data_IF_785703012750
#
_entry.id   IF_785703012750
#
_cell.length_a   1.000
_cell.length_b   1.000
_cell.length_c   1.000
_cell.angle_alpha   90.00
_cell.angle_beta   90.00
_cell.angle_gamma   90.00
#
_symmetry.space_group_name_H-M   'P 1'
#
loop_
_entity.id
_entity.type
_entity.pdbx_description
1 polymer ?
#
# COMPACT_ATOMS: atom_id res chain seq x y z
N UNK A 1 14.71 16.51 31.30
CA UNK A 1 15.99 15.49 32.64
C UNK A 1 15.98 14.07 32.06
N UNK A 2 16.98 13.67 31.53
CA UNK A 2 16.93 12.14 31.46
C UNK A 2 16.88 11.27 32.95
N UNK A 3 16.55 10.41 32.55
CA UNK A 3 15.60 9.69 34.17
C UNK A 3 16.95 8.79 34.51
N UNK A 4 17.67 8.89 35.58
CA UNK A 4 18.79 8.44 35.85
C UNK A 4 18.54 6.22 36.10
N UNK A 5 17.69 6.08 35.47
CA UNK A 5 17.52 4.52 35.41
C UNK A 5 16.19 4.06 35.00
N UNK A 6 15.99 2.90 34.43
CA UNK A 6 14.56 2.17 33.95
C UNK A 6 13.84 1.92 35.74
N UNK A 7 12.59 2.43 34.95
CA UNK A 7 11.30 2.28 36.07
C UNK A 7 11.45 1.14 36.89
N UNK A 8 10.79 0.39 37.80
CA UNK A 8 10.68 -0.85 37.91
C UNK A 8 9.53 -1.35 37.02
N UNK A 9 8.59 -0.81 35.87
CA UNK A 9 8.00 -1.26 35.31
C UNK A 9 9.19 -1.54 33.82
N UNK A 10 9.58 -0.84 33.58
CA UNK A 10 10.35 -0.72 32.58
C UNK A 10 11.52 -2.10 32.39
N UNK A 11 12.23 -2.20 34.04
CA UNK A 11 13.09 -3.33 34.00
C UNK A 11 12.42 -4.48 33.82
N UNK A 12 11.18 -4.95 34.26
CA UNK A 12 10.30 -5.86 34.36
C UNK A 12 10.09 -5.80 32.48
N UNK A 13 9.25 -4.98 31.49
CA UNK A 13 9.35 -5.12 30.05
C UNK A 13 10.33 -5.56 29.91
N UNK A 14 11.93 -4.85 29.54
CA UNK A 14 13.51 -5.51 29.64
C UNK A 14 13.33 -6.84 29.83
N UNK A 15 13.28 -7.34 30.73
CA UNK A 15 13.69 -8.45 31.86
C UNK A 15 12.46 -9.56 30.47
N UNK A 16 11.00 -9.06 30.85
CA UNK A 16 10.26 -9.84 29.17
C UNK A 16 10.86 -10.32 28.20
N UNK A 17 10.99 -9.18 27.85
CA UNK A 17 11.70 -8.87 26.41
C UNK A 17 13.08 -9.92 25.91
N UNK A 18 13.70 -9.74 26.87
CA UNK A 18 15.39 -10.51 26.85
C UNK A 18 14.65 -12.02 26.84
N UNK A 19 13.54 -12.51 28.45
CA UNK A 19 13.26 -13.60 27.74
C UNK A 19 12.52 -14.51 26.80
N UNK A 20 12.16 -13.48 25.77
CA UNK A 20 11.45 -13.84 24.54
C UNK A 20 13.24 -13.52 23.52
N UNK A 21 13.90 -13.43 23.69
CA UNK A 21 15.25 -13.94 23.10
C UNK A 21 15.34 -11.80 22.24
N UNK A 22 14.86 -11.32 22.76
CA UNK A 22 14.35 -9.87 21.92
C UNK A 22 15.53 -8.79 22.61
N UNK A 23 16.45 -8.36 22.16
CA UNK A 23 17.39 -7.40 22.92
C UNK A 23 16.57 -5.88 22.30
N UNK A 24 15.99 -5.25 23.68
CA UNK A 24 15.55 -4.01 23.92
C UNK A 24 16.30 -2.99 24.55
N UNK A 25 16.30 -1.85 24.45
CA UNK A 25 17.21 -1.05 25.51
C UNK A 25 16.45 0.21 26.01
N UNK A 26 16.25 1.05 27.17
CA UNK A 26 15.54 1.67 27.48
C UNK A 26 15.11 2.91 26.59
N UNK A 27 16.34 3.22 25.91
CA UNK A 27 16.18 4.68 24.93
C UNK A 27 15.19 4.17 23.45
N UNK A 28 14.98 2.62 23.65
CA UNK A 28 14.18 2.32 22.62
C UNK A 28 12.89 2.45 23.34
N UNK A 29 12.37 1.75 24.49
CA UNK A 29 10.98 1.88 24.56
C UNK A 29 10.59 3.00 25.49
N UNK A 30 11.49 4.35 25.44
CA UNK A 30 11.02 5.62 25.25
C UNK A 30 11.04 6.35 24.38
N UNK A 31 11.86 6.24 23.13
CA UNK A 31 11.43 6.39 21.86
C UNK A 31 10.06 5.70 20.64
N UNK A 32 9.61 4.58 21.43
CA UNK A 32 8.49 4.02 21.51
C UNK A 32 7.42 4.93 22.13
N UNK A 33 7.37 5.01 23.17
CA UNK A 33 6.64 5.93 24.14
C UNK A 33 6.30 6.97 23.14
N UNK A 34 7.50 7.98 23.22
CA UNK A 34 7.50 9.43 22.01
C UNK A 34 6.41 9.32 21.24
N UNK A 35 6.54 8.17 20.02
CA UNK A 35 6.33 8.26 19.23
C UNK A 35 4.93 7.57 19.12
N UNK A 36 3.99 7.35 20.79
CA UNK A 36 2.61 6.79 20.89
C UNK A 36 2.33 5.05 20.46
N UNK A 37 3.60 4.56 20.31
CA UNK A 37 3.89 3.32 20.02
C UNK A 37 3.24 2.22 21.52
N UNK A 38 3.93 2.42 22.67
CA UNK A 38 3.44 2.11 23.36
C UNK A 38 2.73 2.79 24.43
N UNK A 39 2.18 2.75 24.83
CA UNK A 39 1.03 3.44 26.11
C UNK A 39 1.91 3.67 27.21
N UNK A 40 1.87 4.44 27.80
CA UNK A 40 2.39 5.06 29.28
C UNK A 40 2.61 4.84 29.97
N UNK A 41 3.34 4.24 30.99
CA UNK A 41 3.07 3.89 32.43
C UNK A 41 2.22 4.49 33.35
N UNK A 42 1.55 3.80 33.95
CA UNK A 42 0.75 4.73 34.88
C UNK A 42 1.65 4.53 36.41
N UNK A 43 0.78 5.77 36.71
CA UNK A 43 1.84 6.39 38.17
C UNK A 43 0.67 6.62 39.10
N UNK A 44 1.41 5.88 40.24
CA UNK A 44 0.26 5.90 41.56
C UNK A 44 1.49 6.77 42.52
N UNK A 45 0.69 6.99 42.80
CA UNK A 45 1.79 8.40 43.99
C UNK A 45 1.52 7.70 45.56
N UNK A 46 2.58 7.12 46.41
CA UNK A 46 2.46 6.69 47.46
C UNK A 46 2.19 6.99 48.49
N UNK A 47 2.24 7.93 48.97
CA UNK A 47 1.65 9.52 49.93
C UNK A 47 2.99 9.41 51.04
N UNK A 48 3.04 10.71 51.42
CA UNK A 48 3.65 10.56 52.52
C UNK A 48 5.46 10.42 51.96
N UNK A 49 5.48 11.19 51.22
CA UNK A 49 7.44 11.11 50.59
C UNK A 49 8.06 10.11 50.40
N UNK A 50 6.81 8.73 50.18
CA UNK A 50 6.67 7.41 49.45
C UNK A 50 7.08 7.32 48.21
N UNK A 51 7.36 8.59 47.10
CA UNK A 51 7.75 8.20 46.11
C UNK A 51 6.40 7.84 45.51
N UNK A 52 6.64 7.09 43.90
CA UNK A 52 5.75 6.45 43.17
C UNK A 52 5.51 5.27 42.38
N UNK A 53 4.94 4.78 42.34
CA UNK A 53 5.17 3.46 41.76
C UNK A 53 4.28 3.60 40.38
N UNK A 54 4.98 2.46 39.39
CA UNK A 54 4.38 2.30 38.06
C UNK A 54 4.03 1.07 37.67
N UNK A 55 3.31 1.06 37.34
CA UNK A 55 2.76 -0.29 36.49
C UNK A 55 2.70 -0.57 34.97
N UNK A 56 2.76 -1.12 34.72
CA UNK A 56 2.99 -1.29 33.15
C UNK A 56 1.59 -1.64 32.75
N UNK A 57 1.04 -1.27 31.29
CA UNK A 57 0.09 -1.62 30.96
C UNK A 57 -0.04 -2.62 30.13
N UNK A 58 -1.07 -3.73 30.56
CA UNK A 58 -1.51 -4.99 30.26
C UNK A 58 -0.45 -5.33 28.67
N UNK A 59 -1.62 -4.60 27.53
CA UNK A 59 -1.01 -4.51 26.34
C UNK A 59 0.23 -4.24 25.82
N UNK A 60 1.05 -3.93 27.05
CA UNK A 60 2.64 -3.06 26.42
C UNK A 60 3.67 -4.07 26.05
N UNK A 61 3.50 -5.03 26.93
CA UNK A 61 4.64 -6.48 26.19
C UNK A 61 4.30 -7.29 24.92
N UNK A 62 3.33 -6.96 24.63
CA UNK A 62 2.78 -7.80 22.99
C UNK A 62 3.31 -6.87 22.16
N UNK A 63 2.71 -5.35 22.50
CA UNK A 63 2.56 -4.42 21.90
C UNK A 63 4.77 -4.38 21.41
N UNK A 64 5.19 -4.26 22.60
CA UNK A 64 6.83 -4.30 22.63
C UNK A 64 7.84 -5.35 21.35
N UNK A 65 7.19 -6.30 22.36
CA UNK A 65 7.47 -7.93 21.54
C UNK A 65 7.56 -7.47 19.99
N UNK A 66 5.64 -7.02 19.40
CA UNK A 66 5.91 -7.26 17.86
C UNK A 66 6.93 -6.28 17.18
N UNK A 67 6.48 -4.96 18.01
CA UNK A 67 7.05 -4.11 17.72
C UNK A 67 8.55 -4.27 17.49
N UNK A 68 9.59 -5.26 18.23
CA UNK A 68 10.72 -5.62 18.41
C UNK A 68 11.69 -6.30 17.48
N UNK A 69 10.45 -7.33 16.88
CA UNK A 69 10.36 -8.53 15.95
C UNK A 69 10.63 -7.77 14.41
N UNK A 70 9.39 -6.85 14.17
CA UNK A 70 9.32 -6.39 13.11
C UNK A 70 10.78 -5.09 12.73
N UNK A 71 11.06 -4.27 14.20
CA UNK A 71 12.34 -3.31 14.02
C UNK A 71 13.75 -4.12 13.06
N UNK A 72 14.00 -3.42 12.37
CA UNK A 72 15.09 -3.53 12.19
C UNK A 72 16.48 -2.30 12.35
N UNK A 73 17.75 -2.63 12.19
CA UNK A 73 18.57 -1.30 12.71
C UNK A 73 18.23 -0.59 11.16
N UNK A 74 18.52 1.20 11.61
CA UNK A 74 18.48 2.02 10.78
C UNK A 74 17.24 1.88 9.53
N UNK A 75 15.87 1.49 10.04
CA UNK A 75 14.87 1.69 9.53
C UNK A 75 14.04 2.05 10.24
N UNK A 76 13.14 2.86 10.17
CA UNK A 76 11.89 3.62 10.58
C UNK A 76 11.32 3.24 11.49
N UNK A 77 11.10 3.32 12.59
CA UNK A 77 9.90 2.63 13.58
C UNK A 77 8.57 2.78 12.99
N UNK A 78 8.04 3.56 12.28
CA UNK A 78 6.20 3.95 11.16
C UNK A 78 6.66 2.23 10.64
N UNK A 79 7.55 1.97 9.93
CA UNK A 79 7.54 0.88 9.01
C UNK A 79 7.57 -0.26 10.19
N UNK A 80 8.04 -0.18 11.28
CA UNK A 80 7.54 -1.55 12.11
C UNK A 80 6.45 -1.53 12.81
N UNK A 81 5.64 -0.46 12.66
CA UNK A 81 4.46 -0.34 13.35
C UNK A 81 3.04 -0.55 12.15
N UNK A 82 3.65 -0.40 10.74
CA UNK A 82 2.89 -0.95 9.73
C UNK A 82 2.60 -2.05 9.12
N UNK A 83 4.26 -2.73 9.37
CA UNK A 83 4.42 -4.44 9.64
C UNK A 83 3.59 -5.36 10.44
N UNK A 84 3.26 -4.22 11.62
CA UNK A 84 2.61 -5.28 12.53
C UNK A 84 1.04 -4.77 12.25
N UNK A 85 0.89 -3.89 11.88
CA UNK A 85 -1.00 -3.09 11.67
C UNK A 85 -1.38 -4.14 10.46
N UNK A 86 -0.26 -4.62 8.65
CA UNK A 86 -0.26 -4.87 7.73
C UNK A 86 -0.21 -6.82 8.13
N UNK A 87 0.30 -6.43 9.35
CA UNK A 87 0.31 -8.66 9.29
C UNK A 87 -0.76 -9.24 9.36
N UNK A 88 -1.22 -10.00 8.94
CA UNK A 88 -2.34 -10.93 8.39
C UNK A 88 -2.63 -11.61 9.90
N UNK A 89 -4.08 -11.07 10.34
CA UNK A 89 -4.40 -11.54 11.57
C UNK A 89 -4.84 -13.18 11.79
N UNK A 90 -4.80 -13.95 10.54
CA UNK A 90 -4.78 -14.86 10.51
C UNK A 90 -3.30 -16.06 10.67
N UNK A 91 -2.67 -15.40 10.06
CA UNK A 91 -1.44 -16.10 9.79
C UNK A 91 -0.70 -16.39 11.03
N UNK A 92 -1.09 -17.22 11.92
CA UNK A 92 -0.73 -17.46 12.99
C UNK A 92 0.69 -18.40 12.66
N UNK A 93 0.75 -18.75 11.83
CA UNK A 93 2.19 -19.10 11.57
C UNK A 93 3.21 -18.48 10.49
N UNK A 94 2.64 -17.38 9.57
CA UNK A 94 3.72 -16.57 9.01
C UNK A 94 3.85 -15.46 9.77
N UNK A 95 3.42 -15.13 10.66
CA UNK A 95 4.18 -14.46 11.44
C UNK A 95 3.85 -14.77 12.70
N UNK A 96 4.76 -15.08 13.79
CA UNK A 96 4.46 -15.52 15.15
C UNK A 96 3.99 -13.87 15.97
N UNK A 97 3.65 -12.97 15.09
CA UNK A 97 3.23 -11.56 16.11
C UNK A 97 1.73 -11.54 16.24
N UNK A 98 2.02 -11.29 18.10
CA UNK A 98 0.53 -11.32 18.81
C UNK A 98 -0.62 -10.86 18.02
N UNK A 99 -1.95 -11.20 18.17
CA UNK A 99 -3.17 -9.98 17.39
C UNK A 99 -2.78 -9.25 18.08
N UNK A 100 -2.15 -8.37 17.90
CA UNK A 100 -1.94 -6.93 18.84
C UNK A 100 -2.44 -6.11 18.79
N UNK A 101 -3.39 -5.15 19.68
CA UNK A 101 -4.32 -4.13 19.25
C UNK A 101 -2.70 -2.49 19.33
N UNK A 102 -2.54 -2.28 18.43
CA UNK A 102 -1.63 -1.39 18.11
C UNK A 102 -2.93 0.35 18.57
N UNK A 103 -1.82 1.00 19.66
CA UNK A 103 -2.45 2.75 19.86
C UNK A 103 -3.16 3.03 18.05
N UNK A 104 -3.99 3.54 18.30
CA UNK A 104 -4.72 4.39 16.88
C UNK A 104 -4.08 5.54 16.50
N UNK A 105 -3.07 6.18 17.68
CA UNK A 105 -2.12 7.34 17.31
C UNK A 105 -0.87 6.58 16.38
N UNK A 106 -0.22 5.67 17.08
CA UNK A 106 0.68 4.93 16.23
C UNK A 106 0.37 4.49 14.96
N UNK A 107 -1.06 4.01 14.99
CA UNK A 107 -1.23 3.37 13.17
C UNK A 107 -1.52 4.86 12.43
N UNK A 108 -2.08 6.26 12.51
CA UNK A 108 -2.11 7.38 11.98
C UNK A 108 -0.71 7.70 12.12
N UNK A 109 0.24 7.87 12.94
CA UNK A 109 1.28 8.81 12.59
C UNK A 109 2.38 7.83 11.66
N UNK A 110 1.73 6.30 11.46
CA UNK A 110 2.48 5.70 10.68
C UNK A 110 1.49 5.54 9.28
N UNK A 111 0.59 5.35 9.19
CA UNK A 111 -0.03 5.97 7.93
C UNK A 111 0.80 7.22 7.43
N UNK A 112 0.44 8.36 7.97
CA UNK A 112 0.90 9.54 7.77
C UNK A 112 2.62 9.98 7.33
N UNK A 113 3.20 8.86 7.91
CA UNK A 113 4.88 8.65 7.45
C UNK A 113 4.99 7.85 6.07
N UNK A 114 3.90 7.06 6.05
CA UNK A 114 3.72 6.01 4.91
C UNK A 114 3.82 7.36 3.55
N UNK A 115 2.49 7.91 3.53
CA UNK A 115 2.05 8.76 2.30
C UNK A 115 3.68 9.62 2.35
N UNK A 116 3.89 10.32 3.24
CA UNK A 116 5.00 11.42 3.28
C UNK A 116 6.22 10.53 2.87
N UNK A 117 6.47 9.70 3.21
CA UNK A 117 8.14 9.31 2.90
C UNK A 117 7.94 7.72 2.73
N UNK A 118 7.14 6.67 3.07
CA UNK A 118 6.87 5.70 2.64
C UNK A 118 6.99 5.10 1.35
N UNK A 119 5.93 5.72 0.47
CA UNK A 119 5.28 5.39 -0.45
C UNK A 119 6.96 5.81 -1.77
N UNK A 120 7.65 4.84 -1.85
CA UNK A 120 8.83 4.73 -3.16
C UNK A 120 8.15 4.43 -4.53
N UNK A 121 7.05 4.68 -4.49
CA UNK A 121 6.02 4.44 -5.76
C UNK A 121 6.66 5.52 -6.76
N UNK A 122 7.25 4.82 -8.25
CA UNK A 122 7.51 5.55 -9.28
C UNK A 122 7.10 7.22 -9.11
N UNK A 123 5.76 7.24 -9.11
CA UNK A 123 5.01 8.74 -9.00
C UNK A 123 5.14 9.34 -7.82
N UNK A 124 5.61 8.85 -6.37
CA UNK A 124 5.45 9.83 -5.09
C UNK A 124 7.05 10.18 -5.75
N UNK A 125 8.04 9.44 -5.89
CA UNK A 125 9.32 9.66 -6.26
C UNK A 125 9.55 10.89 -7.04
N UNK A 126 8.80 10.51 -8.15
CA UNK A 126 8.54 12.03 -9.17
C UNK A 126 7.94 13.24 -8.38
N UNK A 127 6.98 12.94 -7.94
CA UNK A 127 6.25 14.27 -7.39
C UNK A 127 7.67 15.09 -6.30
N UNK A 128 7.80 14.21 -5.63
CA UNK A 128 9.09 14.79 -4.24
C UNK A 128 10.24 15.56 -5.13
N UNK A 129 10.54 14.86 -6.75
CA UNK A 129 11.48 15.33 -7.31
C UNK A 129 11.29 16.57 -8.27
N UNK A 130 10.22 17.08 -8.25
CA UNK A 130 9.09 17.96 -8.77
C UNK A 130 8.97 19.14 -7.90
N UNK A 131 8.96 18.82 -6.44
CA UNK A 131 8.69 19.51 -4.86
C UNK A 131 10.44 19.66 -5.25
N UNK A 132 10.78 19.75 -4.74
CA UNK A 132 12.59 20.05 -4.80
C UNK A 132 13.27 21.29 -5.74
N UNK A 133 12.02 21.16 -6.89
CA UNK A 133 13.30 21.33 -8.03
C UNK A 133 12.75 22.45 -8.95
N UNK A 134 12.96 23.77 -8.99
CA UNK A 134 12.30 24.79 -9.36
C UNK A 134 13.26 24.98 -11.18
N UNK A 135 13.20 23.87 -11.87
CA UNK A 135 13.62 24.08 -13.60
C UNK A 135 12.80 24.23 -14.26
N UNK A 136 13.10 24.26 -15.71
CA UNK A 136 12.44 24.22 -16.66
C UNK A 136 11.64 23.21 -17.44
N UNK A 137 10.30 23.23 -17.69
CA UNK A 137 9.78 21.89 -17.80
C UNK A 137 10.26 20.78 -18.85
N UNK A 138 11.03 21.11 -19.57
CA UNK A 138 12.47 20.16 -20.55
C UNK A 138 13.32 19.54 -19.20
N UNK A 139 13.53 20.19 -18.42
CA UNK A 139 14.58 19.81 -17.61
C UNK A 139 13.59 19.04 -16.38
N UNK A 140 12.61 19.01 -16.02
CA UNK A 140 11.64 18.30 -15.63
C UNK A 140 11.56 17.12 -16.39
N UNK A 141 10.81 17.16 -17.37
CA UNK A 141 10.71 15.49 -18.20
C UNK A 141 11.62 14.91 -18.25
N UNK A 142 12.94 15.02 -18.53
CA UNK A 142 14.30 14.39 -18.56
C UNK A 142 14.83 13.98 -17.18
N UNK A 143 14.13 14.81 -16.12
CA UNK A 143 14.70 14.19 -14.81
C UNK A 143 13.45 12.75 -14.18
N UNK A 144 12.38 13.02 -14.98
CA UNK A 144 11.18 11.96 -14.44
C UNK A 144 11.65 10.87 -14.99
N UNK A 145 11.86 10.92 -16.45
CA UNK A 145 12.17 10.02 -17.02
C UNK A 145 13.26 9.12 -17.22
N UNK A 146 14.29 9.58 -16.91
CA UNK A 146 15.82 9.14 -15.89
C UNK A 146 15.65 7.93 -15.11
N UNK A 147 14.18 9.08 -13.93
CA UNK A 147 14.02 8.07 -12.78
C UNK A 147 13.37 6.91 -13.00
N UNK A 148 12.11 7.29 -13.87
CA UNK A 148 11.35 5.72 -14.07
C UNK A 148 12.23 5.19 -14.70
N UNK A 149 13.33 5.58 -16.10
CA UNK A 149 13.94 4.63 -16.42
C UNK A 149 14.85 3.42 -15.05
N UNK A 150 15.24 4.42 -14.24
CA UNK A 150 16.13 3.42 -13.30
C UNK A 150 14.83 2.78 -13.04
N UNK A 151 13.89 2.75 -12.07
CA UNK A 151 12.69 1.94 -11.83
C UNK A 151 12.56 0.83 -12.39
N UNK A 152 11.86 1.19 -13.71
CA UNK A 152 11.55 -0.36 -14.48
C UNK A 152 13.05 -0.64 -14.77
N UNK A 153 14.17 -0.74 -15.19
CA UNK A 153 15.12 -1.60 -14.91
C UNK A 153 15.43 -2.11 -13.89
N UNK A 154 15.13 -1.58 -12.69
CA UNK A 154 15.41 -1.95 -11.36
C UNK A 154 14.15 -3.21 -11.17
N UNK A 155 13.25 -2.59 -11.03
CA UNK A 155 12.26 -3.87 -11.36
C UNK A 155 12.21 -5.29 -12.28
N UNK A 156 13.16 -4.85 -13.28
CA UNK A 156 13.34 -6.15 -14.43
C UNK A 156 14.35 -6.85 -14.06
N UNK A 157 15.40 -6.45 -13.37
CA UNK A 157 16.69 -6.78 -13.05
C UNK A 157 17.17 -7.49 -11.80
N UNK A 158 15.67 -6.85 -11.10
CA UNK A 158 15.22 -8.12 -9.65
C UNK A 158 13.72 -7.73 -9.60
N UNK A 159 13.48 -8.89 -10.44
CA UNK A 159 11.85 -8.49 -9.99
C UNK A 159 11.80 -9.03 -8.33
N UNK A 160 10.17 -8.55 -8.34
CA UNK A 160 9.65 -8.86 -6.82
C UNK A 160 9.67 -10.63 -6.81
N UNK A 161 10.15 -11.31 -5.58
CA UNK A 161 10.03 -12.57 -6.01
C UNK A 161 8.20 -12.71 -6.20
N UNK A 162 8.11 -13.00 -7.55
CA UNK A 162 6.76 -13.83 -7.50
C UNK A 162 7.03 -15.01 -8.00
N UNK A 163 5.94 -16.50 -7.59
CA UNK A 163 5.64 -17.55 -8.02
C UNK A 163 6.16 -17.33 -9.76
N UNK A 164 6.56 -18.11 -10.38
CA UNK A 164 7.00 -18.21 -11.80
C UNK A 164 5.66 -18.53 -12.33
N UNK A 165 4.67 -18.39 -12.05
CA UNK A 165 3.36 -18.21 -12.78
C UNK A 165 2.20 -17.30 -12.96
N UNK A 166 2.67 -15.60 -12.70
CA UNK A 166 2.02 -14.85 -12.97
C UNK A 166 3.14 -13.78 -13.45
N UNK A 167 1.96 -13.32 -14.57
CA UNK A 167 3.07 -12.50 -15.21
C UNK A 167 3.18 -11.13 -13.98
N UNK A 168 4.14 -10.44 -13.53
CA UNK A 168 4.50 -9.25 -13.28
C UNK A 168 3.63 -8.23 -14.51
N UNK A 169 2.71 -7.64 -13.59
CA UNK A 169 2.11 -6.57 -14.34
C UNK A 169 2.93 -5.69 -15.10
N UNK A 170 4.39 -5.90 -14.69
CA UNK A 170 5.49 -5.07 -15.03
C UNK A 170 6.66 -6.26 -16.04
N UNK A 171 6.09 -7.17 -16.06
CA UNK A 171 7.07 -8.10 -16.43
C UNK A 171 7.36 -7.48 -17.91
N UNK A 172 8.51 -6.29 -17.92
CA UNK A 172 9.17 -5.74 -19.11
C UNK A 172 10.17 -6.89 -19.71
N UNK A 173 10.55 -7.28 -21.03
CA UNK A 173 10.81 -8.63 -21.63
C UNK A 173 11.98 -7.77 -22.41
N UNK A 174 11.89 -6.58 -22.76
CA UNK A 174 12.71 -6.32 -23.12
C UNK A 174 12.97 -4.54 -23.14
N UNK A 175 13.97 -3.80 -23.40
CA UNK A 175 15.37 -2.53 -23.10
C UNK A 175 13.38 -1.60 -23.66
N UNK A 176 12.73 -1.74 -25.02
CA UNK A 176 11.74 -1.20 -25.82
C UNK A 176 10.51 -1.08 -24.70
N UNK A 177 10.07 -1.91 -24.14
CA UNK A 177 9.03 -2.09 -23.01
C UNK A 177 9.28 -1.15 -21.98
N UNK A 178 10.54 -0.86 -21.63
CA UNK A 178 10.96 -0.39 -20.79
C UNK A 178 11.15 1.06 -20.78
N UNK A 179 11.30 1.58 -21.79
CA UNK A 179 11.35 2.50 -22.63
C UNK A 179 9.70 3.37 -22.79
N UNK A 180 8.63 2.42 -23.24
CA UNK A 180 7.66 2.70 -23.23
C UNK A 180 7.33 2.92 -22.31
N UNK A 181 7.22 2.19 -20.99
CA UNK A 181 6.46 2.63 -19.57
C UNK A 181 7.60 3.76 -19.14
N UNK A 182 8.29 4.15 -19.28
CA UNK A 182 9.02 5.40 -18.95
C UNK A 182 8.16 6.94 -19.14
N UNK A 183 7.79 6.59 -20.98
CA UNK A 183 7.50 7.58 -21.61
C UNK A 183 5.92 7.53 -20.96
N UNK A 184 5.37 6.59 -20.63
CA UNK A 184 3.72 6.70 -19.84
C UNK A 184 4.29 7.12 -18.60
N UNK A 185 5.08 6.96 -17.87
CA UNK A 185 5.36 7.37 -16.70
C UNK A 185 5.38 9.34 -16.77
N UNK A 186 6.62 9.65 -17.76
CA UNK A 186 6.53 10.86 -18.02
C UNK A 186 5.17 12.03 -18.51
N UNK A 187 4.37 11.40 -19.38
CA UNK A 187 3.12 11.41 -20.36
C UNK A 187 2.07 11.64 -19.13
N UNK A 188 1.55 10.90 -18.39
CA UNK A 188 0.79 11.16 -16.79
C UNK A 188 1.43 12.20 -15.95
N UNK A 189 3.21 12.35 -16.05
CA UNK A 189 3.50 13.41 -14.92
C UNK A 189 3.04 15.21 -15.50
N UNK A 190 3.73 14.89 -17.44
CA UNK A 190 3.50 16.43 -17.45
C UNK A 190 2.11 16.60 -18.03
N UNK A 191 1.45 16.05 -18.12
CA UNK A 191 0.30 16.13 -18.60
C UNK A 191 0.40 16.08 -19.81
N UNK A 192 -1.32 15.63 -20.37
CA UNK A 192 -1.69 15.33 -21.71
C UNK A 192 -1.70 16.65 -22.78
N UNK A 193 -1.73 18.01 -22.19
CA UNK A 193 -1.51 19.37 -22.74
C UNK A 193 0.09 19.89 -23.22
N UNK A 194 0.81 19.03 -22.76
CA UNK A 194 1.90 19.68 -22.93
C UNK A 194 2.86 18.53 -24.08
N UNK A 195 1.99 17.24 -23.69
CA UNK A 195 2.84 15.97 -24.54
C UNK A 195 1.83 16.00 -26.19
N UNK A 196 0.51 16.16 -26.29
CA UNK A 196 -0.29 16.76 -27.12
C UNK A 196 -0.67 14.94 -27.04
N UNK A 197 -2.29 15.14 -27.95
CA UNK A 197 -2.96 14.06 -27.70
C UNK A 197 -2.70 12.96 -28.59
N UNK A 198 -1.90 13.48 -29.44
CA UNK A 198 -1.20 11.91 -30.46
C UNK A 198 0.11 11.97 -30.20
N UNK A 199 0.96 12.37 -29.88
CA UNK A 199 1.88 11.54 -28.60
C UNK A 199 1.66 10.67 -27.66
N UNK A 200 0.39 11.33 -26.85
CA UNK A 200 0.07 10.50 -25.59
C UNK A 200 -0.58 8.99 -26.00
N UNK A 201 -1.66 9.20 -27.76
CA UNK A 201 -1.77 8.10 -27.50
C UNK A 201 -0.83 6.74 -27.99
N UNK A 202 -0.03 7.59 -28.77
CA UNK A 202 1.11 6.39 -29.09
C UNK A 202 2.08 6.21 -28.32
N UNK A 203 2.19 6.88 -26.56
CA UNK A 203 2.79 6.19 -25.70
C UNK A 203 1.66 5.26 -25.16
N UNK A 204 0.20 5.54 -25.26
CA UNK A 204 -0.53 4.50 -24.33
C UNK A 204 -0.84 3.39 -25.17
N UNK A 205 -0.71 3.71 -26.69
CA UNK A 205 -0.99 2.27 -27.61
C UNK A 205 0.26 1.22 -27.61
N UNK A 206 1.52 2.09 -27.33
CA UNK A 206 2.63 0.96 -27.25
C UNK A 206 3.01 0.64 -25.76
N UNK A 207 2.14 1.10 -24.93
CA UNK A 207 2.53 0.34 -23.25
C UNK A 207 2.06 -0.42 -23.06
N UNK A 208 1.82 -1.97 -24.24
CA UNK A 208 1.73 -3.26 -23.45
C UNK A 208 -0.32 -3.44 -23.18
N UNK A 209 -1.03 -2.59 -23.04
CA UNK A 209 -2.11 -3.17 -23.00
C UNK A 209 -2.69 -4.08 -24.45
N UNK A 210 -2.23 -4.10 -25.32
CA UNK A 210 -2.65 -4.66 -26.84
C UNK A 210 -1.48 -5.65 -27.73
N UNK A 211 -0.53 -6.21 -26.85
CA UNK A 211 0.45 -7.01 -27.33
C UNK A 211 -0.61 -8.11 -28.01
N UNK A 212 -1.55 -8.89 -27.88
CA UNK A 212 -1.95 -9.83 -28.51
C UNK A 212 -2.64 -9.04 -29.43
N UNK A 213 -2.99 -8.04 -30.18
CA UNK A 213 -3.88 -7.14 -31.26
C UNK A 213 -2.60 -7.21 -32.16
N UNK A 214 -3.73 -7.17 -33.99
CA UNK A 214 -2.99 -7.18 -34.66
C UNK A 214 -2.69 -5.57 -34.96
N UNK A 215 -1.05 -5.32 -36.09
CA UNK A 215 -1.17 -3.49 -35.79
C UNK A 215 -1.99 -2.99 -36.54
N UNK A 216 -3.12 -3.45 -37.19
CA UNK A 216 -4.37 -3.10 -37.69
C UNK A 216 -5.33 -2.30 -36.44
N UNK A 217 -5.40 -3.12 -35.32
CA UNK A 217 -6.34 -3.23 -34.21
C UNK A 217 -5.40 -2.29 -33.48
N UNK A 218 -4.14 -2.55 -33.36
CA UNK A 218 -3.40 -1.02 -32.34
C UNK A 218 -3.59 0.65 -33.11
N UNK A 219 -3.55 0.56 -34.50
CA UNK A 219 -3.81 1.49 -35.19
C UNK A 219 -5.19 2.43 -34.69
N UNK A 220 -6.46 1.13 -35.01
CA UNK A 220 -7.35 1.58 -34.64
C UNK A 220 -7.82 2.28 -33.58
N UNK A 221 -7.26 1.40 -32.54
CA UNK A 221 -7.23 1.71 -30.89
C UNK A 221 -6.63 3.53 -30.75
N UNK A 222 -5.65 3.40 -31.37
CA UNK A 222 -4.72 4.83 -31.40
C UNK A 222 -5.87 5.81 -32.32
N UNK A 223 -6.06 5.53 -33.32
CA UNK A 223 -7.14 6.73 -33.59
C UNK A 223 -8.69 7.17 -33.04
N UNK A 224 -8.91 5.58 -32.12
CA UNK A 224 -10.33 5.89 -31.62
C UNK A 224 -9.78 6.84 -30.35
N UNK A 225 -8.52 6.82 -29.30
CA UNK A 225 -7.64 7.68 -27.97
C UNK A 225 -8.19 8.36 -29.04
N UNK A 226 -6.80 9.07 -30.05
CA UNK A 226 -6.82 10.41 -30.52
C UNK A 226 -8.22 11.11 -30.62
N UNK A 227 -8.98 10.77 -31.30
CA UNK A 227 -10.44 11.19 -31.12
C UNK A 227 -11.47 11.73 -30.23
N UNK A 228 -11.17 10.55 -29.22
CA UNK A 228 -11.79 10.91 -28.33
C UNK A 228 -11.33 12.03 -26.70
N UNK A 229 -9.31 11.69 -27.25
CA UNK A 229 -9.17 12.45 -26.09
C UNK A 229 -8.92 14.64 -27.06
N UNK A 230 -8.98 14.59 -28.27
CA UNK A 230 -9.75 16.30 -29.30
C UNK A 230 -11.10 15.87 -28.99
N UNK A 231 -12.02 14.81 -29.15
CA UNK A 231 -13.43 15.66 -29.05
C UNK A 231 -13.56 16.03 -27.67
N UNK A 232 -13.31 15.70 -26.29
CA UNK A 232 -13.02 15.69 -25.05
C UNK A 232 -12.34 16.79 -24.93
N UNK A 233 -11.33 17.50 -25.42
CA UNK A 233 -10.47 18.51 -25.39
C UNK A 233 -11.32 19.88 -25.94
N UNK A 234 -12.27 19.32 -26.90
CA UNK A 234 -13.06 20.66 -27.83
C UNK A 234 -14.78 20.50 -27.29
N UNK A 235 -15.32 19.79 -26.50
CA UNK A 235 -16.51 19.69 -25.66
C UNK A 235 -16.02 20.14 -23.96
N UNK A 236 -15.50 20.12 -23.42
CA UNK A 236 -15.27 20.37 -22.40
C UNK A 236 -14.64 21.54 -21.83
N UNK A 237 -13.86 21.93 -22.99
CA UNK A 237 -12.80 23.46 -23.03
C UNK A 237 -11.74 23.12 -21.63
N UNK A 238 -11.70 22.07 -21.09
CA UNK A 238 -10.67 21.25 -20.22
C UNK A 238 -10.44 19.66 -20.40
N UNK A 239 -8.77 19.71 -20.71
CA UNK A 239 -7.96 19.11 -20.09
C UNK A 239 -8.30 17.99 -19.31
N UNK A 240 -8.89 16.25 -19.34
CA UNK A 240 -9.25 15.42 -18.29
C UNK A 240 -7.91 15.29 -17.98
N UNK A 241 -7.95 16.01 -16.40
CA UNK A 241 -6.79 15.34 -15.41
C UNK A 241 -6.72 13.88 -15.53
N UNK A 242 -5.92 13.48 -15.93
CA UNK A 242 -5.61 12.02 -15.47
C UNK A 242 -5.76 12.11 -13.89
N UNK A 243 -6.15 11.44 -13.41
CA UNK A 243 -6.75 11.57 -12.29
C UNK A 243 -5.01 11.37 -11.35
N UNK A 244 -5.31 12.94 -10.90
CA UNK A 244 -4.00 13.55 -10.17
C UNK A 244 -4.40 12.69 -9.10
N UNK A 245 -2.81 11.88 -8.64
CA UNK A 245 -2.97 11.08 -7.73
C UNK A 245 -3.69 12.06 -6.39
N UNK A 246 -4.19 12.14 -5.51
CA UNK A 246 -4.22 13.28 -4.20
C UNK A 246 -3.25 13.32 -4.00
N UNK A 247 -2.78 14.39 -4.09
CA UNK A 247 -1.43 15.21 -2.85
C UNK A 247 -1.73 14.84 -1.93
N UNK A 248 -0.44 14.71 -1.22
CA UNK A 248 0.07 13.91 0.48
C UNK A 248 -1.01 14.90 1.17
N UNK A 249 -0.82 15.94 1.14
CA UNK A 249 -1.67 17.04 1.75
C UNK A 249 -3.13 16.27 2.05
N UNK A 250 -4.02 16.22 0.79
CA UNK A 250 -5.39 16.11 0.50
C UNK A 250 -5.41 14.53 1.15
N UNK A 251 -4.63 13.36 0.93
CA UNK A 251 -4.47 12.04 1.75
C UNK A 251 -4.62 12.22 3.00
N UNK A 252 -3.73 12.90 3.66
CA UNK A 252 -3.62 13.06 5.49
C UNK A 252 -4.87 13.52 5.56
N UNK A 253 -5.33 14.61 5.20
CA UNK A 253 -6.78 14.99 5.54
C UNK A 253 -7.57 14.15 5.32
N UNK A 254 -8.25 13.90 4.19
CA UNK A 254 -8.99 12.51 3.83
C UNK A 254 -8.97 11.22 4.87
N UNK A 255 -7.57 10.91 5.40
CA UNK A 255 -6.92 9.76 6.28
C UNK A 255 -7.77 10.04 7.59
N UNK A 256 -7.37 11.64 7.91
CA UNK A 256 -7.54 12.22 9.36
C UNK A 256 -8.79 11.73 9.73
N UNK A 257 -10.09 11.70 8.67
CA UNK A 257 -11.33 12.05 8.87
C UNK A 257 -11.87 10.26 8.91
N UNK A 258 -11.08 9.14 8.58
CA UNK A 258 -11.57 7.72 8.72
C UNK A 258 -11.25 7.19 10.02
N UNK A 259 -12.21 6.68 10.51
CA UNK A 259 -12.52 5.87 11.19
C UNK A 259 -11.64 4.99 11.76
N UNK A 260 -10.68 4.53 13.31
CA UNK A 260 -9.93 3.44 13.34
C UNK A 260 -10.72 1.94 12.98
N UNK A 261 -12.00 1.66 13.46
CA UNK A 261 -12.34 0.63 12.95
C UNK A 261 -12.59 0.47 11.54
N UNK A 262 -12.80 1.48 10.52
CA UNK A 262 -13.04 1.28 8.99
C UNK A 262 -11.11 1.33 8.69
N UNK A 263 -10.17 1.77 9.18
CA UNK A 263 -8.94 1.47 8.48
C UNK A 263 -9.03 -0.08 8.91
N UNK A 264 -9.45 -0.82 10.11
CA UNK A 264 -8.33 -2.34 10.23
C UNK A 264 -9.84 -2.70 9.36
N UNK A 265 -10.98 -3.12 9.37
CA UNK A 265 -11.88 -3.37 8.50
C UNK A 265 -11.34 -4.09 7.29
N UNK A 266 -10.76 -2.59 6.39
CA UNK A 266 -10.55 -1.92 4.97
C UNK A 266 -9.10 -3.24 5.85
N UNK A 267 -8.32 -3.16 6.05
CA UNK A 267 -7.41 -4.15 6.36
C UNK A 267 -7.51 -5.66 6.36
N UNK A 268 -8.70 -6.03 7.09
CA UNK A 268 -8.65 -7.20 7.17
C UNK A 268 -9.44 -7.68 5.93
N UNK A 269 -10.58 -7.40 5.37
CA UNK A 269 -10.97 -7.66 3.80
C UNK A 269 -9.96 -7.55 2.53
N UNK A 270 -9.15 -6.72 2.82
CA UNK A 270 -7.71 -6.36 2.40
C UNK A 270 -6.87 -7.84 2.17
N UNK A 271 -6.89 -8.05 3.37
CA UNK A 271 -6.26 -10.16 3.97
C UNK A 271 -6.49 -10.81 3.33
N UNK A 272 -7.95 -10.78 3.63
CA UNK A 272 -8.66 -11.96 2.81
C UNK A 272 -8.91 -12.12 1.12
N UNK A 273 -9.13 -11.08 1.26
CA UNK A 273 -9.48 -11.07 -0.45
C UNK A 273 -7.83 -11.31 -1.28
N UNK A 274 -6.52 -10.78 -0.79
CA UNK A 274 -5.46 -11.28 -1.39
C UNK A 274 -4.94 -12.78 -1.07
N UNK A 275 -5.25 -13.69 -0.04
CA UNK A 275 -5.12 -14.93 0.05
C UNK A 275 -6.31 -15.71 -0.53
N UNK A 276 -6.96 -14.88 -0.37
CA UNK A 276 -8.18 -15.54 -1.58
C UNK A 276 -7.93 -15.65 -3.00
N UNK A 277 -7.55 -14.19 -3.66
CA UNK A 277 -6.71 -14.31 -4.77
C UNK A 277 -5.66 -15.10 -5.14
N UNK A 278 -5.09 -15.34 -4.15
CA UNK A 278 -3.54 -15.97 -4.28
C UNK A 278 -4.46 -17.53 -4.23
N UNK A 279 -5.02 -17.98 -3.53
CA UNK A 279 -5.71 -19.63 -3.28
C UNK A 279 -6.09 -19.87 -5.51
N UNK A 280 -7.01 -18.65 -5.60
CA UNK A 280 -8.25 -18.69 -7.07
C UNK A 280 -6.58 -19.30 -7.80
N UNK A 281 -5.89 -18.55 -7.56
CA UNK A 281 -4.33 -18.41 -8.80
C UNK A 281 -3.48 -19.68 -8.93
N UNK A 282 -3.77 -20.46 -7.73
CA UNK A 282 -3.09 -21.62 -7.74
C UNK A 282 -4.31 -22.67 -8.30
N UNK A 283 -5.08 -22.76 -7.67
CA UNK A 283 -6.70 -23.75 -8.09
C UNK A 283 -7.21 -23.78 -8.96
N UNK A 284 -6.93 -22.46 -9.57
CA UNK A 284 -7.64 -22.16 -11.16
C UNK A 284 -7.82 -23.57 -12.32
N UNK A 285 -8.71 -24.32 -11.86
CA UNK A 285 -9.36 -25.51 -13.09
C UNK A 285 -8.99 -26.56 -12.40
N UNK A 286 -9.03 -26.57 -10.95
CA UNK A 286 -9.21 -28.20 -9.74
C UNK A 286 -10.32 -28.07 -9.17
N UNK A 287 -10.95 -28.92 -9.16
CA UNK A 287 -12.03 -29.57 -8.67
C UNK A 287 -12.38 -29.25 -6.89
N UNK A 288 -10.89 -29.26 -6.22
CA UNK A 288 -10.81 -29.18 -4.93
C UNK A 288 -10.92 -27.76 -4.81
N UNK A 289 -10.99 -26.89 -5.73
CA UNK A 289 -11.03 -25.82 -5.32
C UNK A 289 -12.07 -24.77 -5.72
N UNK A 290 -13.42 -25.58 -6.19
CA UNK A 290 -14.22 -24.97 -7.50
C UNK A 290 -15.39 -24.28 -6.37
N UNK A 291 -15.31 -24.06 -5.69
CA UNK A 291 -16.54 -23.33 -4.69
C UNK A 291 -15.87 -21.79 -4.44
N UNK A 292 -14.86 -21.88 -4.01
CA UNK A 292 -13.58 -20.93 -4.05
C UNK A 292 -13.77 -20.14 -5.17
N UNK A 293 -13.13 -20.98 -6.31
CA UNK A 293 -12.77 -20.26 -7.40
C UNK A 293 -13.77 -19.62 -8.24
N UNK A 294 -14.94 -19.95 -8.15
CA UNK A 294 -16.56 -20.09 -9.03
C UNK A 294 -16.29 -18.29 -8.45
N UNK A 295 -17.05 -18.54 -6.99
CA UNK A 295 -17.40 -17.30 -6.05
C UNK A 295 -15.76 -16.20 -6.49
N UNK A 296 -14.53 -15.86 -6.08
CA UNK A 296 -13.83 -15.38 -6.64
C UNK A 296 -14.20 -15.14 -8.05
N UNK A 297 -14.22 -15.45 -8.86
CA UNK A 297 -14.18 -15.17 -10.48
C UNK A 297 -15.52 -14.82 -10.80
N UNK A 298 -16.44 -15.05 -10.10
CA UNK A 298 -17.68 -14.10 -10.47
C UNK A 298 -17.42 -13.09 -9.63
N UNK A 299 -16.87 -12.73 -8.89
CA UNK A 299 -16.98 -11.14 -8.38
C UNK A 299 -15.88 -10.72 -8.74
N UNK A 300 -15.40 -11.31 -8.72
CA UNK A 300 -13.68 -10.00 -10.20
C UNK A 300 -14.12 -9.90 -11.37
N UNK A 301 -15.36 -10.37 -12.04
CA UNK A 301 -15.85 -10.29 -13.45
C UNK A 301 -17.03 -9.53 -12.98
N UNK A 302 -17.39 -9.20 -12.19
CA UNK A 302 -18.85 -8.54 -11.63
C UNK A 302 -18.55 -6.83 -12.26
N UNK A 303 -17.47 -6.40 -11.67
CA UNK A 303 -16.87 -4.78 -12.50
C UNK A 303 -15.79 -5.00 -12.71
N UNK A 304 -15.12 -3.59 -13.47
CA UNK A 304 -13.59 -3.54 -14.29
C UNK A 304 -12.66 -3.47 -12.90
N UNK A 305 -13.16 -2.22 -11.74
CA UNK A 305 -13.13 -2.52 -10.92
C UNK A 305 -12.11 -3.51 -9.51
N UNK A 306 -13.13 -4.22 -9.85
CA UNK A 306 -13.11 -5.76 -8.99
C UNK A 306 -12.11 -6.83 -9.52
N UNK A 307 -11.76 -6.67 -11.03
CA UNK A 307 -10.97 -6.91 -12.26
C UNK A 307 -9.50 -6.92 -11.09
N UNK A 308 -9.38 -5.61 -11.70
CA UNK A 308 -8.44 -4.70 -11.09
C UNK A 308 -7.54 -4.74 -9.47
N UNK A 309 -8.65 -4.62 -8.88
CA UNK A 309 -8.56 -4.81 -7.49
C UNK A 309 -7.86 -6.22 -7.18
N UNK A 310 -8.37 -7.20 -7.65
CA UNK A 310 -7.87 -9.06 -7.27
C UNK A 310 -6.50 -9.12 -7.52
N UNK A 311 -6.18 -8.68 -8.60
CA UNK A 311 -4.63 -8.52 -9.88
C UNK A 311 -3.64 -7.59 -8.33
N UNK A 312 -4.49 -6.35 -8.27
CA UNK A 312 -3.41 -5.51 -7.34
C UNK A 312 -3.53 -6.29 -6.14
N UNK A 313 -4.38 -7.16 -5.38
CA UNK A 313 -4.21 -7.26 -4.33
C UNK A 313 -3.46 -8.83 -3.93
N UNK A 314 -3.16 -9.39 -5.24
CA UNK A 314 -2.75 -11.24 -4.85
C UNK A 314 -1.40 -11.40 -4.35
N UNK A 315 -0.25 -10.08 -4.89
CA UNK A 315 1.04 -10.01 -4.32
C UNK A 315 0.85 -9.69 -2.80
N UNK A 316 0.42 -9.21 -1.87
CA UNK A 316 0.38 -9.01 -0.43
C UNK A 316 0.37 -10.52 0.05
N UNK A 317 -0.33 -11.43 -0.72
CA UNK A 317 -0.28 -12.39 0.00
C UNK A 317 1.12 -13.67 -0.51
N UNK A 318 1.76 -13.23 -1.36
CA UNK A 318 2.67 -13.64 -1.97
C UNK A 318 3.79 -13.43 -1.66
N UNK A 319 3.97 -12.56 -0.73
CA UNK A 319 5.21 -11.63 -0.48
C UNK A 319 5.16 -11.17 0.50
N UNK A 320 4.45 -12.02 2.08
CA UNK A 320 4.21 -12.20 3.50
C UNK A 320 5.85 -13.32 3.61
N UNK A 321 6.78 -12.50 4.68
CA UNK A 321 6.81 -11.76 5.25
C UNK A 321 7.77 -10.62 4.71
N UNK A 322 7.97 -10.15 3.36
CA UNK A 322 8.89 -9.37 3.31
C UNK A 322 8.24 -8.19 2.70
N UNK A 323 7.79 -8.24 1.46
CA UNK A 323 7.38 -6.29 1.12
C UNK A 323 5.67 -6.39 1.16
N UNK A 324 5.07 -7.58 1.78
CA UNK A 324 3.48 -7.75 1.45
C UNK A 324 2.75 -6.12 2.17
N UNK A 325 2.94 -5.84 3.33
CA UNK A 325 2.86 -4.49 4.19
C UNK A 325 3.18 -3.33 3.20
N UNK A 326 3.85 -3.28 2.42
CA UNK A 326 3.88 -1.95 1.79
C UNK A 326 2.87 -2.04 0.55
N UNK A 327 2.63 -2.80 0.10
CA UNK A 327 1.30 -2.77 -0.73
C UNK A 327 0.08 -3.06 -0.17
N UNK A 328 0.20 -3.77 0.47
CA UNK A 328 -1.17 -3.32 1.74
C UNK A 328 -1.34 -2.24 2.40
N UNK A 329 -0.26 -1.49 2.74
CA UNK A 329 -0.67 -0.08 3.07
C UNK A 329 -0.90 0.94 2.16
N UNK A 330 -0.13 0.80 0.56
CA UNK A 330 -0.71 1.43 -0.51
C UNK A 330 -1.98 1.45 -1.06
N UNK A 331 -2.60 -0.18 -0.96
CA UNK A 331 -4.10 -0.07 -1.06
C UNK A 331 -5.03 0.06 0.04
N UNK A 332 -4.50 0.08 1.32
CA UNK A 332 -5.30 0.64 1.89
C UNK A 332 -5.39 2.18 1.84
N UNK A 333 -4.36 2.67 1.68
CA UNK A 333 -3.98 4.30 1.58
C UNK A 333 -5.39 4.55 0.18
N UNK A 334 -5.43 3.77 -0.54
CA UNK A 334 -5.93 4.05 -2.13
C UNK A 334 -7.30 4.03 -1.87
N UNK A 335 -7.83 2.89 -1.03
CA UNK A 335 -9.19 2.72 -1.32
C UNK A 335 -10.14 3.51 -0.10
N UNK A 336 -9.26 3.76 0.77
CA UNK A 336 -9.79 4.46 2.17
C UNK A 336 -9.84 5.96 1.41
N UNK A 337 -8.91 6.65 0.78
CA UNK A 337 -9.13 7.91 0.32
C UNK A 337 -9.52 8.78 -1.37
N UNK A 338 -9.39 7.67 -1.47
CA UNK A 338 -10.39 7.60 -3.08
C UNK A 338 -11.54 8.52 -3.15
N UNK A 339 -12.10 9.60 -4.21
CA UNK A 339 -13.31 9.95 -4.21
C UNK A 339 -13.86 9.03 -5.24
N UNK A 340 -15.63 9.19 -4.64
CA UNK A 340 -16.66 8.28 -5.25
C UNK A 340 -16.43 8.94 -6.84
N UNK A 341 -15.86 9.47 -7.58
CA UNK A 341 -16.26 10.18 -8.57
C UNK A 341 -15.34 9.95 -9.51
N UNK A 342 -13.92 8.96 -9.21
CA UNK A 342 -12.84 8.17 -9.73
C UNK A 342 -13.02 6.93 -10.82
N UNK A 343 -13.78 6.60 -10.84
CA UNK A 343 -14.48 5.22 -11.28
C UNK A 343 -15.18 5.09 -12.64
N UNK A 344 -15.04 3.82 -13.26
CA UNK A 344 -15.60 3.39 -14.24
C UNK A 344 -16.69 2.93 -13.88
N UNK A 345 -17.41 2.42 -12.83
CA UNK A 345 -18.66 1.64 -12.25
C UNK A 345 -18.18 1.67 -10.80
N UNK A 346 -18.44 1.42 -9.72
CA UNK A 346 -18.06 1.49 -8.70
C UNK A 346 -17.46 1.56 -7.57
N UNK A 347 -16.29 1.34 -7.68
CA UNK A 347 -15.32 2.04 -6.47
C UNK A 347 -14.75 1.02 -5.78
N UNK A 348 -12.75 0.83 -5.39
CA UNK A 348 -12.50 -0.19 -4.90
C UNK A 348 -12.39 -0.72 -3.53
N UNK A 349 -13.62 0.54 -2.79
CA UNK A 349 -14.31 -0.13 -1.50
C UNK A 349 -15.66 -0.71 -1.55
N UNK A 350 -16.13 -0.78 -2.51
CA UNK A 350 -17.00 -1.87 -3.58
C UNK A 350 -16.71 -2.64 -3.67
N UNK A 351 -15.58 -2.74 -4.76
CA UNK A 351 -15.15 -3.54 -5.17
C UNK A 351 -14.53 -4.78 -4.00
N UNK A 352 -13.52 -4.03 -3.27
CA UNK A 352 -13.39 -4.90 -1.86
C UNK A 352 -14.47 -5.76 -1.22
N UNK A 353 -15.15 -4.90 -0.26
CA UNK A 353 -16.83 -5.50 -0.05
C UNK A 353 -17.08 -7.10 -1.05
N UNK A 354 -17.05 -6.76 -2.26
CA UNK A 354 -17.58 -8.24 -2.82
C UNK A 354 -16.39 -9.32 -2.94
N UNK A 355 -15.09 -8.49 -2.99
CA UNK A 355 -13.99 -9.82 -3.24
C UNK A 355 -14.13 -10.39 -1.87
N UNK A 356 -13.52 -9.53 -0.94
CA UNK A 356 -13.43 -10.35 0.72
C UNK A 356 -15.02 -11.00 1.34
N UNK A 357 -16.05 -10.84 0.94
CA UNK A 357 -17.63 -11.71 0.67
C UNK A 357 -17.62 -12.87 -0.13
N UNK A 358 -17.05 -13.09 -1.06
CA UNK A 358 -16.44 -14.27 -2.00
C UNK A 358 -15.49 -14.83 -1.24
N UNK A 359 -14.49 -14.26 -0.60
CA UNK A 359 -13.82 -14.81 0.12
C UNK A 359 -13.47 -15.65 1.06
N UNK A 360 -14.80 -15.25 2.06
CA UNK A 360 -15.09 -15.36 3.32
C UNK A 360 -17.03 -14.96 3.55
N UNK A 361 -18.11 -15.74 3.03
CA UNK A 361 -19.17 -15.27 3.29
C UNK A 361 -19.39 -15.03 4.93
N UNK A 362 -19.48 -15.93 5.77
CA UNK A 362 -19.55 -15.88 6.58
C UNK A 362 -19.30 -15.13 7.62
N UNK A 363 -18.02 -14.00 7.17
CA UNK A 363 -17.55 -13.60 8.10
C UNK A 363 -18.18 -11.83 7.31
N UNK A 364 -18.29 -11.65 6.50
CA UNK A 364 -18.50 -10.47 5.80
C UNK A 364 -20.05 -10.75 5.55
N UNK A 365 -20.78 -11.33 5.64
CA UNK A 365 -22.43 -10.90 5.93
C UNK A 365 -23.35 -10.31 5.31
N UNK A 366 -22.76 -8.63 5.93
CA UNK A 366 -23.23 -7.62 5.47
C UNK A 366 -22.82 -7.01 3.54
N UNK A 367 -23.36 -7.83 3.05
CA UNK A 367 -23.75 -6.84 2.18
C UNK A 367 -23.81 -6.10 2.04
N UNK A 368 -23.91 -4.66 1.40
CA UNK A 368 -24.30 -3.40 1.08
C UNK A 368 -25.39 -3.14 0.54
#
# INVERSE_FOLDING_TARGET
MARTGPSEADAALLDHLRGKGRQVSLAQLERWRLAGILPRNERKPLGRGRGSTSTLHPASADIAEAIAMTSRRCRSIYEAVLRVFAADPRHDDLFVLPGVQLPEQAIRSALDWFVEYGDQSLDRRIERLLKRTSTSSDEKSEMIYRLAMTHYRRVRNNPQPTPERFPNPWSLNDDLEIRSFALLAVAKFIGQEEVGPESYAEIITNSRILKKESPKDAERIKRTLESLLIQRQLSEGRVVPTSSDPDSEQVREQLSGVSISRMRETRDKLAFASEAGRLFSYLLGSEIGEPLTTRIHEASTSSIDANMLLHAIIPIAENIPGGGWYRMTGMLITILTQPPEDFIDEGYAIALDRLAHAAAPDRFDEIP
#
